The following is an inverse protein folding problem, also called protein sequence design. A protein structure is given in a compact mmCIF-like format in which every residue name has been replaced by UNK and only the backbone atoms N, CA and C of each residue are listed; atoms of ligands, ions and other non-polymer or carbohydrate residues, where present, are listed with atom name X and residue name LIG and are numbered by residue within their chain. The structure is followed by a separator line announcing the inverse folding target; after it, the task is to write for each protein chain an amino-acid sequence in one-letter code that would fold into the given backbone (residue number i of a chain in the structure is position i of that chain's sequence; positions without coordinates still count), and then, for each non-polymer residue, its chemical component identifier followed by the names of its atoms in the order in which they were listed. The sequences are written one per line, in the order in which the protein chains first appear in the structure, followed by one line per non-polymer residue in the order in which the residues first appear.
data_IF_170129132691
#
_entry.id   IF_170129132691
#
_cell.length_a   1.000
_cell.length_b   1.000
_cell.length_c   1.000
_cell.angle_alpha   90.00
_cell.angle_beta   90.00
_cell.angle_gamma   90.00
#
_symmetry.space_group_name_H-M   'P 1'
#
loop_
_entity.id
_entity.type
_entity.pdbx_description
1 polymer ?
#
# COMPACT_ATOMS: atom_id res chain seq x y z
N UNK A 1 -7.25 43.00 -15.00
CA UNK A 1 -6.49 43.22 -12.94
C UNK A 1 -6.80 41.90 -12.44
N UNK A 2 -5.98 41.35 -11.82
CA UNK A 2 -6.38 40.11 -10.66
C UNK A 2 -7.06 41.27 -9.56
N UNK A 3 -7.89 41.50 -9.56
CA UNK A 3 -8.73 42.35 -8.29
C UNK A 3 -9.12 41.63 -7.59
N UNK A 4 -9.49 42.17 -6.44
CA UNK A 4 -10.24 41.38 -5.17
C UNK A 4 -11.66 41.27 -5.62
N UNK A 5 -12.17 42.03 -6.49
CA UNK A 5 -13.53 42.31 -6.96
C UNK A 5 -13.62 40.82 -8.26
N UNK A 6 -12.56 41.00 -8.77
CA UNK A 6 -12.32 39.88 -9.44
C UNK A 6 -13.23 37.98 -9.05
N UNK A 7 -11.56 38.12 -8.05
CA UNK A 7 -11.90 36.97 -6.92
C UNK A 7 -13.18 36.82 -6.56
N UNK A 8 -13.96 37.78 -5.77
CA UNK A 8 -15.51 37.58 -5.37
C UNK A 8 -16.49 37.14 -6.68
N UNK A 9 -16.45 37.90 -7.89
CA UNK A 9 -17.39 37.39 -9.01
C UNK A 9 -16.82 36.17 -9.14
N UNK A 10 -15.67 35.66 -9.24
CA UNK A 10 -15.22 34.08 -9.14
C UNK A 10 -16.12 33.29 -8.20
N UNK A 11 -15.81 33.47 -6.62
CA UNK A 11 -16.59 32.73 -5.48
C UNK A 11 -18.07 32.99 -5.66
N UNK A 12 -18.47 34.35 -6.20
CA UNK A 12 -20.09 34.03 -6.32
C UNK A 12 -21.16 33.17 -7.46
N UNK A 13 -19.59 33.38 -8.64
CA UNK A 13 -19.89 32.06 -9.82
C UNK A 13 -20.21 30.88 -8.99
N UNK A 14 -19.33 30.21 -8.93
CA UNK A 14 -19.17 29.21 -8.17
C UNK A 14 -20.01 28.76 -7.20
N UNK A 15 -20.53 29.65 -6.59
CA UNK A 15 -21.87 29.38 -5.60
C UNK A 15 -23.31 29.53 -6.57
N UNK A 16 -23.38 29.70 -7.46
CA UNK A 16 -24.41 29.13 -8.63
C UNK A 16 -24.16 27.88 -9.30
N UNK A 17 -23.06 27.32 -8.92
CA UNK A 17 -22.89 25.78 -9.79
C UNK A 17 -23.01 24.91 -8.96
N UNK A 18 -23.43 23.75 -9.17
CA UNK A 18 -24.38 22.51 -8.13
C UNK A 18 -22.68 21.58 -7.80
N UNK A 19 -22.36 22.60 -7.33
CA UNK A 19 -20.95 21.94 -7.26
C UNK A 19 -20.98 21.44 -5.36
N UNK A 20 -20.31 20.56 -5.07
CA UNK A 20 -20.03 20.76 -3.05
C UNK A 20 -19.40 21.40 -2.89
N UNK A 21 -19.44 22.14 -1.79
CA UNK A 21 -18.55 23.30 -1.15
C UNK A 21 -17.08 22.48 -0.93
N UNK A 22 -16.35 21.70 -1.11
CA UNK A 22 -15.53 20.77 -1.08
C UNK A 22 -15.32 21.02 -2.23
N UNK A 23 -15.96 20.81 -3.32
CA UNK A 23 -15.16 20.95 -4.72
C UNK A 23 -15.24 22.37 -5.55
N UNK A 24 -15.94 23.42 -4.67
CA UNK A 24 -15.85 24.55 -4.84
C UNK A 24 -14.20 25.09 -4.12
N UNK A 25 -13.99 24.72 -3.03
CA UNK A 25 -12.88 25.14 -1.63
C UNK A 25 -11.46 24.37 -3.22
N UNK A 26 -11.84 23.16 -3.36
CA UNK A 26 -10.61 22.51 -4.15
C UNK A 26 -10.47 23.30 -5.13
N UNK A 27 -11.20 23.86 -6.28
CA UNK A 27 -11.18 25.29 -6.81
C UNK A 27 -10.40 26.60 -6.64
N UNK A 28 -10.68 26.85 -5.44
CA UNK A 28 -10.27 28.52 -5.00
C UNK A 28 -8.61 27.84 -4.76
N UNK A 29 -8.70 26.66 -4.31
CA UNK A 29 -6.83 26.62 -3.51
C UNK A 29 -5.51 27.05 -4.75
N UNK A 30 -5.74 26.63 -6.04
CA UNK A 30 -4.48 26.55 -6.75
C UNK A 30 -4.51 28.02 -7.02
N UNK A 31 -5.65 28.92 -7.08
CA UNK A 31 -5.55 30.14 -7.12
C UNK A 31 -4.88 31.19 -6.41
N UNK A 32 -5.34 30.62 -4.96
CA UNK A 32 -4.35 31.58 -3.95
C UNK A 32 -3.23 31.01 -4.21
N UNK A 33 -2.63 30.22 -4.09
CA UNK A 33 -0.96 29.78 -4.61
C UNK A 33 -0.70 30.32 -5.86
N UNK A 34 -1.26 31.04 -6.58
CA UNK A 34 -0.64 31.46 -7.71
C UNK A 34 -1.04 32.74 -7.17
N UNK A 35 -1.55 33.21 -6.68
CA UNK A 35 -2.00 34.99 -5.88
C UNK A 35 -0.95 35.09 -5.26
N UNK A 36 -0.54 34.05 -4.15
CA UNK A 36 0.43 34.57 -3.04
C UNK A 36 2.39 34.16 -3.98
N UNK A 37 2.10 33.50 -5.07
CA UNK A 37 3.22 33.44 -5.95
C UNK A 37 3.78 35.00 -6.55
N UNK A 38 2.40 35.17 -6.90
CA UNK A 38 2.73 36.20 -7.95
C UNK A 38 3.05 37.88 -7.09
N UNK A 39 2.47 38.03 -5.66
CA UNK A 39 2.92 39.04 -4.96
C UNK A 39 4.02 39.19 -4.48
N UNK A 40 4.63 37.67 -4.29
CA UNK A 40 5.73 37.51 -3.92
C UNK A 40 7.28 37.57 -4.90
N UNK A 41 7.01 37.61 -6.33
CA UNK A 41 7.50 37.82 -7.16
C UNK A 41 8.14 39.58 -8.09
N UNK A 42 8.65 40.10 -8.07
CA UNK A 42 8.84 41.16 -8.05
C UNK A 42 8.65 41.94 -9.58
N UNK A 43 9.01 40.63 -10.78
CA UNK A 43 7.98 41.34 -11.90
C UNK A 43 6.53 41.23 -12.30
N UNK A 44 5.74 40.48 -10.98
CA UNK A 44 4.35 40.73 -11.43
C UNK A 44 3.63 42.17 -10.62
N UNK A 45 4.25 42.58 -10.04
CA UNK A 45 3.62 43.57 -8.46
C UNK A 45 3.10 44.71 -9.05
N UNK A 46 3.25 45.04 -10.46
CA UNK A 46 2.72 45.93 -11.50
C UNK A 46 1.13 45.42 -12.01
N UNK A 47 0.87 44.11 -12.05
CA UNK A 47 0.25 43.33 -12.63
C UNK A 47 -1.24 42.59 -11.59
N UNK A 48 -0.62 42.75 -10.23
CA UNK A 48 -1.37 42.19 -8.85
C UNK A 48 -0.94 43.54 -7.50
N UNK A 49 -2.29 43.77 -8.07
CA UNK A 49 -2.68 44.99 -6.88
C UNK A 49 -2.08 44.83 -5.29
N UNK A 50 -1.69 45.14 -4.47
CA UNK A 50 -1.19 44.83 -3.29
C UNK A 50 -2.47 44.27 -2.28
N UNK A 51 -3.49 45.36 -2.51
CA UNK A 51 -5.14 44.48 -1.27
C UNK A 51 -5.76 42.95 -2.63
N UNK A 52 -5.29 42.99 -3.81
CA UNK A 52 -5.58 41.46 -4.03
C UNK A 52 -5.96 40.71 -2.80
N UNK A 53 -7.06 40.26 -2.79
CA UNK A 53 -7.32 39.08 -1.56
C UNK A 53 -8.13 38.26 -1.96
N UNK A 54 -7.94 36.50 -1.72
CA UNK A 54 -9.07 35.37 -2.06
C UNK A 54 -9.64 34.98 -0.59
N UNK A 55 -10.77 35.47 0.13
CA UNK A 55 -10.95 34.78 1.17
C UNK A 55 -10.58 33.19 2.06
N UNK A 56 -9.65 33.53 2.87
CA UNK A 56 -9.43 32.10 3.03
C UNK A 56 -10.40 30.39 3.13
N UNK A 57 -11.80 30.97 3.59
CA UNK A 57 -12.62 29.90 3.64
C UNK A 57 -14.10 30.11 2.96
N UNK A 58 -14.52 30.99 2.08
CA UNK A 58 -15.73 30.99 1.51
C UNK A 58 -16.23 30.51 2.11
N UNK A 59 -16.50 29.41 1.90
CA UNK A 59 -17.59 27.70 2.34
C UNK A 59 -17.22 27.72 4.31
N UNK A 60 -17.86 28.43 4.82
CA UNK A 60 -17.12 27.44 6.37
C UNK A 60 -18.21 26.30 6.70
N UNK A 61 -17.73 25.91 7.38
CA UNK A 61 -18.50 24.38 7.85
C UNK A 61 -18.54 23.00 6.80
N UNK A 62 -17.16 23.32 6.45
CA UNK A 62 -16.83 22.58 5.23
C UNK A 62 -16.52 20.70 5.50
N UNK A 63 -15.70 20.98 6.74
CA UNK A 63 -15.53 20.01 7.88
C UNK A 63 -16.62 19.72 8.34
N UNK A 64 -17.79 20.20 8.80
CA UNK A 64 -18.70 19.99 9.74
C UNK A 64 -19.55 18.77 8.53
N UNK A 65 -19.65 18.97 7.51
CA UNK A 65 -19.97 18.14 6.56
C UNK A 65 -19.45 16.77 6.34
N UNK A 66 -18.62 16.40 6.81
CA UNK A 66 -17.73 15.15 6.62
C UNK A 66 -18.34 14.74 7.70
N UNK A 67 -19.69 13.61 6.88
CA UNK A 67 -19.47 12.65 7.68
C UNK A 67 -18.90 12.13 8.62
N UNK A 68 -19.10 11.71 10.26
CA UNK A 68 -17.35 10.83 10.95
C UNK A 68 -17.78 9.07 9.60
N UNK A 69 -16.64 8.79 9.55
CA UNK A 69 -16.81 7.39 9.21
C UNK A 69 -17.52 6.44 10.39
N UNK A 70 -17.91 5.18 9.95
CA UNK A 70 -18.47 5.00 11.33
C UNK A 70 -17.40 4.27 11.73
N UNK A 71 -17.09 4.40 13.38
CA UNK A 71 -16.07 3.89 14.04
C UNK A 71 -16.39 2.52 13.77
N UNK A 72 -15.29 1.60 13.97
CA UNK A 72 -15.72 -0.14 13.87
C UNK A 72 -15.70 -0.27 15.69
N UNK A 73 -16.61 -0.91 16.22
CA UNK A 73 -16.65 -1.71 17.20
C UNK A 73 -15.67 -2.13 17.61
N UNK A 74 -14.91 -2.44 18.72
CA UNK A 74 -13.58 -3.14 18.99
C UNK A 74 -14.00 -4.40 18.96
N UNK A 75 -15.66 -5.37 19.04
CA UNK A 75 -15.85 -6.76 18.88
C UNK A 75 -15.37 -7.19 17.65
N UNK A 76 -15.85 -6.06 16.65
CA UNK A 76 -15.53 -6.42 14.87
C UNK A 76 -13.41 -5.90 14.96
N UNK A 77 -13.12 -5.55 15.19
CA UNK A 77 -11.76 -4.92 15.15
C UNK A 77 -11.27 -6.62 15.95
N UNK A 78 -11.64 -6.94 16.61
CA UNK A 78 -11.15 -8.21 17.19
C UNK A 78 -11.34 -9.54 16.04
N UNK A 79 -12.67 -9.44 15.36
CA UNK A 79 -12.89 -10.61 14.64
C UNK A 79 -12.42 -10.54 13.26
N UNK A 80 -11.77 -9.22 12.77
CA UNK A 80 -10.90 -9.15 12.02
C UNK A 80 -9.66 -9.57 12.25
N UNK A 81 -9.23 -9.17 13.39
CA UNK A 81 -7.55 -9.44 13.95
C UNK A 81 -7.72 -11.64 13.83
N UNK A 82 -8.48 -11.84 14.36
CA UNK A 82 -8.74 -13.18 14.39
C UNK A 82 -8.78 -13.85 12.67
N UNK A 83 -9.05 -13.38 11.76
CA UNK A 83 -9.50 -14.10 10.97
C UNK A 83 -8.62 -13.33 10.06
N UNK A 84 -7.67 -12.33 10.30
CA UNK A 84 -6.35 -12.24 9.49
C UNK A 84 -5.36 -12.89 9.58
N UNK A 85 -5.21 -13.27 11.10
CA UNK A 85 -4.31 -14.63 12.11
C UNK A 85 -4.15 -15.15 11.37
N UNK A 86 -5.81 -16.37 10.81
CA UNK A 86 -5.94 -17.36 10.49
C UNK A 86 -5.41 -17.59 8.85
N UNK A 87 -6.06 -16.54 8.36
CA UNK A 87 -5.19 -16.32 6.82
C UNK A 87 -4.11 -16.45 6.61
N UNK A 88 -3.21 -15.64 7.54
CA UNK A 88 -1.51 -15.25 7.28
C UNK A 88 -0.97 -16.63 7.77
N UNK A 89 -1.20 -17.51 8.57
CA UNK A 89 -1.26 -18.54 9.00
C UNK A 89 -1.13 -19.55 7.53
N UNK A 90 -2.49 -19.65 6.82
CA UNK A 90 -2.80 -20.13 5.99
C UNK A 90 -1.68 -20.10 4.82
N UNK A 91 -1.96 -18.77 4.63
CA UNK A 91 -0.60 -17.88 3.20
C UNK A 91 1.40 -18.61 3.83
N UNK A 92 1.56 -18.60 5.15
CA UNK A 92 2.75 -19.03 5.58
C UNK A 92 3.38 -20.15 4.89
N UNK A 93 2.13 -21.26 6.02
CA UNK A 93 2.36 -22.98 5.64
C UNK A 93 2.44 -22.83 4.21
N UNK A 94 1.35 -22.31 3.21
CA UNK A 94 1.86 -22.87 1.73
C UNK A 94 3.19 -22.30 1.24
N UNK A 95 3.60 -21.50 1.33
CA UNK A 95 4.91 -21.07 1.46
C UNK A 95 5.74 -21.86 1.72
N UNK A 96 5.94 -22.71 3.12
CA UNK A 96 6.79 -23.41 3.60
C UNK A 96 6.48 -24.81 2.29
N UNK A 97 5.21 -25.02 2.68
CA UNK A 97 5.00 -25.97 1.96
C UNK A 97 5.77 -26.09 0.19
N UNK A 98 5.39 -24.70 -0.57
CA UNK A 98 5.71 -24.23 -1.47
C UNK A 98 7.39 -24.77 -1.69
N UNK A 99 8.22 -24.21 -0.95
CA UNK A 99 9.60 -24.47 -0.83
C UNK A 99 10.19 -26.08 -0.36
N UNK A 100 9.14 -26.94 0.36
CA UNK A 100 9.74 -27.73 0.51
C UNK A 100 9.05 -29.24 -1.30
N UNK A 101 7.90 -28.37 -1.90
CA UNK A 101 7.81 -28.70 -3.36
C UNK A 101 9.14 -28.86 -3.93
N UNK A 102 9.49 -27.29 -4.26
CA UNK A 102 10.81 -26.91 -4.65
C UNK A 102 11.99 -28.16 -4.28
N UNK A 103 11.80 -28.57 -3.01
CA UNK A 103 13.30 -28.95 -2.99
C UNK A 103 12.96 -30.63 -3.18
N UNK A 104 12.04 -31.01 -3.19
CA UNK A 104 11.31 -32.95 -4.22
C UNK A 104 11.50 -32.92 -5.00
N UNK A 105 10.65 -31.37 -5.87
CA UNK A 105 10.81 -31.28 -7.13
C UNK A 105 12.60 -31.14 -7.86
N UNK A 106 13.16 -30.50 -7.62
CA UNK A 106 14.89 -30.73 -7.65
C UNK A 106 15.31 -32.21 -7.81
N UNK A 107 15.17 -32.94 -6.53
CA UNK A 107 15.48 -34.33 -6.23
C UNK A 107 15.59 -34.80 -7.53
N UNK A 108 13.55 -34.83 -7.36
CA UNK A 108 13.28 -36.06 -8.57
C UNK A 108 13.82 -35.57 -10.04
N UNK A 109 14.30 -34.15 -10.45
CA UNK A 109 14.50 -34.39 -11.84
C UNK A 109 16.09 -34.48 -11.92
N UNK A 110 16.75 -34.64 -10.64
CA UNK A 110 17.99 -35.25 -10.33
C UNK A 110 18.02 -36.75 -10.33
N UNK A 111 17.15 -37.49 -9.89
CA UNK A 111 16.84 -38.60 -10.46
C UNK A 111 16.14 -38.95 -11.69
N UNK A 112 16.53 -38.37 -12.63
CA UNK A 112 15.92 -38.76 -13.95
C UNK A 112 14.47 -38.23 -14.37
N UNK A 113 13.42 -38.19 -13.04
CA UNK A 113 12.08 -37.64 -13.61
C UNK A 113 11.87 -36.52 -15.04
N UNK A 114 10.86 -36.83 -15.53
CA UNK A 114 10.54 -35.80 -17.37
C UNK A 114 10.34 -34.73 -16.71
N UNK A 115 11.06 -33.83 -16.97
CA UNK A 115 10.74 -32.03 -16.82
C UNK A 115 9.26 -31.82 -17.19
N UNK A 116 8.51 -32.85 -17.92
CA UNK A 116 7.21 -32.77 -18.67
C UNK A 116 6.06 -33.39 -17.74
N UNK A 117 6.50 -34.09 -17.05
CA UNK A 117 5.65 -34.48 -15.46
C UNK A 117 4.79 -33.92 -15.16
N UNK A 118 3.50 -34.25 -15.13
CA UNK A 118 2.33 -32.94 -14.58
C UNK A 118 2.26 -33.26 -12.93
N UNK A 119 3.45 -32.99 -12.24
CA UNK A 119 3.42 -32.96 -10.55
C UNK A 119 3.85 -31.50 -10.64
N UNK A 120 3.48 -30.93 -9.50
CA UNK A 120 3.30 -29.84 -8.89
C UNK A 120 4.89 -29.40 -8.38
N UNK A 121 5.24 -30.20 -7.82
CA UNK A 121 6.59 -30.11 -7.43
C UNK A 121 7.72 -29.81 -8.42
N UNK A 122 7.69 -30.58 -9.40
CA UNK A 122 8.43 -30.90 -10.42
C UNK A 122 8.25 -29.03 -11.65
N UNK A 123 7.42 -28.58 -11.74
CA UNK A 123 7.12 -28.08 -11.81
C UNK A 123 7.33 -26.72 -11.22
N UNK A 124 7.17 -26.71 -9.88
CA UNK A 124 7.57 -25.60 -9.25
C UNK A 124 8.91 -25.32 -9.00
N UNK A 125 9.84 -26.30 -8.83
CA UNK A 125 11.19 -26.45 -9.06
C UNK A 125 12.20 -25.53 -10.18
N UNK A 126 11.40 -25.97 -11.43
CA UNK A 126 11.56 -25.94 -12.77
C UNK A 126 11.42 -24.38 -12.92
N UNK A 127 10.15 -23.77 -12.42
CA UNK A 127 9.95 -22.62 -12.25
C UNK A 127 10.84 -21.55 -11.58
N UNK A 128 11.33 -22.01 -10.68
CA UNK A 128 12.77 -21.46 -9.62
C UNK A 128 13.93 -21.20 -9.85
N UNK A 129 14.14 -22.44 -10.82
CA UNK A 129 15.26 -22.27 -11.21
C UNK A 129 15.79 -21.68 -12.68
N UNK A 130 14.69 -21.56 -13.73
CA UNK A 130 14.59 -20.48 -14.32
C UNK A 130 14.06 -19.11 -14.40
N UNK A 131 13.90 -18.80 -13.81
CA UNK A 131 13.01 -17.62 -13.52
C UNK A 131 13.38 -17.15 -12.15
N UNK A 132 13.87 -17.43 -11.42
CA UNK A 132 13.94 -17.32 -9.82
C UNK A 132 12.22 -17.46 -9.09
N UNK A 133 12.20 -18.13 -9.64
CA UNK A 133 10.43 -18.25 -9.04
C UNK A 133 9.55 -17.14 -8.90
N UNK A 134 9.80 -16.09 -10.07
CA UNK A 134 8.72 -15.50 -10.54
C UNK A 134 8.28 -15.24 -12.15
N UNK A 135 7.03 -15.17 -11.92
CA UNK A 135 6.15 -15.33 -13.28
C UNK A 135 5.65 -14.12 -13.17
N UNK A 136 6.45 -13.33 -13.77
CA UNK A 136 6.13 -11.92 -14.03
C UNK A 136 5.20 -11.71 -14.76
N UNK A 137 5.64 -12.23 -16.32
CA UNK A 137 4.53 -11.81 -17.33
C UNK A 137 4.20 -13.47 -18.65
N UNK A 138 2.63 -13.49 -18.44
CA UNK A 138 2.69 -15.10 -19.28
C UNK A 138 3.03 -14.93 -20.30
N UNK A 139 3.23 -13.60 -21.06
CA UNK A 139 3.57 -13.96 -22.93
C UNK A 139 5.22 -14.46 -22.71
N UNK A 140 6.20 -14.09 -22.01
CA UNK A 140 7.17 -13.80 -21.82
C UNK A 140 7.45 -15.70 -21.31
N UNK A 141 6.30 -16.32 -20.33
CA UNK A 141 6.95 -17.31 -19.63
C UNK A 141 6.13 -18.09 -20.95
N UNK A 142 5.21 -18.06 -21.94
CA UNK A 142 4.69 -18.88 -22.95
C UNK A 142 5.68 -18.74 -24.54
N UNK A 143 6.34 -17.79 -24.51
CA UNK A 143 7.27 -17.44 -25.62
C UNK A 143 8.45 -18.60 -26.05
N UNK A 144 8.94 -19.05 -24.76
CA UNK A 144 10.07 -19.94 -24.50
C UNK A 144 9.71 -21.23 -25.11
N UNK A 145 8.84 -21.83 -25.94
CA UNK A 145 8.66 -22.25 -26.63
C UNK A 145 8.02 -24.22 -26.11
N UNK A 146 8.74 -23.96 -24.84
CA UNK A 146 9.40 -25.14 -23.95
C UNK A 146 7.76 -26.21 -23.49
N UNK A 147 6.53 -26.12 -24.09
CA UNK A 147 5.55 -27.39 -23.97
C UNK A 147 4.91 -27.17 -22.35
N UNK A 148 5.16 -26.01 -21.35
CA UNK A 148 4.71 -26.30 -20.00
C UNK A 148 3.17 -25.70 -19.85
N UNK A 149 2.95 -24.56 -20.94
CA UNK A 149 1.63 -24.00 -21.09
C UNK A 149 0.60 -25.22 -20.75
N UNK A 150 0.69 -26.16 -20.99
CA UNK A 150 -0.49 -27.78 -20.82
C UNK A 150 -0.48 -27.99 -18.93
N UNK A 151 0.91 -28.12 -18.55
CA UNK A 151 1.16 -28.24 -17.42
C UNK A 151 0.79 -27.06 -16.14
N UNK A 152 1.03 -25.93 -16.54
CA UNK A 152 0.56 -25.04 -15.93
C UNK A 152 -0.75 -24.65 -15.73
N UNK A 153 -1.47 -24.77 -17.13
CA UNK A 153 -3.11 -24.75 -17.58
C UNK A 153 -3.98 -25.71 -16.52
N UNK A 154 -2.64 -27.46 -16.24
CA UNK A 154 -3.74 -28.16 -15.00
C UNK A 154 -3.64 -27.97 -13.92
N UNK A 155 -2.86 -26.98 -13.42
CA UNK A 155 -2.35 -26.49 -11.58
C UNK A 155 -3.22 -25.17 -12.15
N UNK A 156 -4.37 -24.89 -12.93
CA UNK A 156 -4.94 -23.62 -12.49
C UNK A 156 -4.36 -22.34 -13.33
N UNK A 157 -3.44 -22.64 -14.11
CA UNK A 157 -2.85 -21.64 -14.86
C UNK A 157 -1.64 -20.81 -13.87
N UNK A 158 -1.27 -19.82 -13.76
CA UNK A 158 -0.39 -19.01 -13.21
C UNK A 158 -1.05 -18.41 -11.54
N UNK A 159 -2.39 -18.07 -11.75
CA UNK A 159 -3.07 -18.15 -10.74
C UNK A 159 -3.14 -18.77 -9.76
N UNK A 160 -3.12 -20.44 -9.98
CA UNK A 160 -3.38 -21.27 -9.28
C UNK A 160 -1.28 -22.14 -8.61
N UNK A 161 -0.36 -21.61 -9.53
CA UNK A 161 1.20 -21.80 -8.98
C UNK A 161 1.66 -20.90 -8.29
N UNK A 162 0.96 -19.41 -8.79
CA UNK A 162 1.79 -18.43 -8.06
C UNK A 162 2.07 -18.47 -6.52
N UNK A 163 0.88 -18.53 -6.27
CA UNK A 163 0.66 -18.50 -4.57
C UNK A 163 1.48 -19.60 -3.76
N UNK A 164 2.65 -20.65 -4.48
CA UNK A 164 3.15 -21.74 -3.81
C UNK A 164 4.53 -20.82 -4.04
N UNK A 165 4.98 -19.79 -4.37
CA UNK A 165 6.04 -19.31 -5.23
C UNK A 165 6.68 -17.97 -4.46
N UNK A 166 5.59 -17.42 -4.24
CA UNK A 166 5.47 -15.61 -4.03
C UNK A 166 4.58 -15.16 -3.38
N UNK A 167 4.06 -14.07 -2.47
CA UNK A 167 3.17 -13.26 -2.23
C UNK A 167 2.42 -12.88 -3.27
N UNK A 168 1.11 -13.12 -3.41
CA UNK A 168 0.55 -12.45 -4.54
C UNK A 168 -0.03 -10.81 -3.65
N UNK A 169 -1.12 -10.35 -4.37
CA UNK A 169 -1.71 -9.19 -4.00
C UNK A 169 -2.78 -9.52 -3.04
N UNK A 170 -3.61 -11.27 -3.09
CA UNK A 170 -4.51 -11.60 -2.27
C UNK A 170 -4.13 -12.15 -1.08
N UNK A 171 -2.90 -13.03 -1.23
CA UNK A 171 -2.45 -13.27 0.04
C UNK A 171 -1.46 -12.43 0.67
N UNK A 172 -1.62 -10.82 0.23
CA UNK A 172 -1.13 -9.65 1.02
C UNK A 172 -1.73 -9.31 2.06
N UNK A 173 -2.99 -9.25 1.68
CA UNK A 173 -4.46 -7.95 2.20
C UNK A 173 -4.25 -8.32 3.62
N UNK A 174 -4.70 -10.14 4.78
CA UNK A 174 -4.48 -10.05 5.55
C UNK A 174 -3.93 -9.59 6.32
N UNK A 175 -1.78 -9.46 5.83
CA UNK A 175 -1.06 -8.70 6.71
C UNK A 175 -0.85 -7.17 6.76
N UNK A 176 -1.49 -6.54 5.24
CA UNK A 176 -1.92 -5.44 5.41
C UNK A 176 -2.83 -4.61 6.19
N UNK A 177 -3.84 -5.50 6.40
CA UNK A 177 -5.04 -5.27 7.46
C UNK A 177 -4.53 -5.38 8.89
N UNK A 178 -3.69 -6.15 8.96
CA UNK A 178 -3.38 -6.34 10.34
C UNK A 178 -1.83 -5.10 10.74
N UNK A 179 -1.33 -4.94 10.10
CA UNK A 179 -0.23 -3.80 9.86
C UNK A 179 -1.38 -2.64 10.08
N UNK A 180 -2.52 -1.98 9.58
CA UNK A 180 -3.08 -1.36 9.77
C UNK A 180 -3.71 -0.75 11.09
N UNK A 181 -4.27 -2.24 11.40
CA UNK A 181 -5.01 -1.89 12.93
C UNK A 181 -3.74 -1.63 14.14
N UNK A 182 -2.30 -2.59 13.74
CA UNK A 182 -1.39 -2.40 14.62
C UNK A 182 -0.46 -1.35 14.58
N UNK A 183 0.04 -0.63 13.71
CA UNK A 183 0.12 0.64 13.18
C UNK A 183 -0.87 1.79 13.61
N UNK A 184 -1.95 1.76 13.01
CA UNK A 184 -2.43 3.04 12.63
C UNK A 184 -2.10 3.48 11.15
N UNK A 185 -1.54 3.00 10.60
CA UNK A 185 -0.81 3.29 9.35
C UNK A 185 -2.07 3.56 8.19
N UNK A 186 -1.78 4.15 7.30
CA UNK A 186 -2.65 4.06 5.74
C UNK A 186 -2.32 2.93 4.98
N UNK A 187 -3.28 2.30 4.40
CA UNK A 187 -2.98 1.26 3.13
C UNK A 187 -1.47 1.49 2.64
N UNK A 188 -1.69 2.91 2.09
CA UNK A 188 -0.49 3.79 1.27
C UNK A 188 0.92 3.72 1.76
N UNK A 189 0.71 4.19 3.05
CA UNK A 189 2.19 4.10 3.74
C UNK A 189 2.18 2.51 4.29
N UNK A 190 2.04 1.49 4.34
CA UNK A 190 2.04 0.14 4.52
C UNK A 190 2.61 -0.25 2.92
N UNK A 191 1.72 -0.15 2.50
CA UNK A 191 2.45 -0.62 0.90
C UNK A 191 3.49 0.13 0.47
N UNK A 192 4.20 1.01 0.81
CA UNK A 192 5.25 1.81 0.70
C UNK A 192 6.77 1.41 1.30
N UNK A 193 6.69 0.32 2.66
CA UNK A 193 7.08 -0.20 3.66
C UNK A 193 8.14 -0.56 3.16
N UNK A 194 9.24 -0.90 3.48
CA UNK A 194 10.84 -1.52 2.89
C UNK A 194 11.54 -1.77 4.03
N UNK A 195 11.86 -3.46 3.86
CA UNK A 195 12.64 -3.99 4.96
C UNK A 195 13.45 -3.22 5.74
N UNK A 196 13.92 -1.56 5.38
CA UNK A 196 14.77 -1.03 5.82
C UNK A 196 13.99 0.12 6.95
N UNK A 197 12.49 -0.06 7.16
CA UNK A 197 11.52 0.55 7.80
C UNK A 197 11.11 -0.08 8.92
N UNK A 198 12.02 -1.40 9.44
CA UNK A 198 11.86 -2.05 10.41
C UNK A 198 13.27 -1.88 11.13
N UNK A 199 12.83 -1.75 12.15
CA UNK A 199 13.80 -1.27 12.99
C UNK A 199 13.87 -1.53 14.74
N UNK A 200 15.26 -2.28 14.95
CA UNK A 200 15.23 -2.62 16.42
C UNK A 200 15.68 -1.36 17.29
N UNK A 201 14.19 -1.80 18.60
CA UNK A 201 14.09 -0.17 19.00
C UNK A 201 14.93 -0.38 20.25
N UNK A 202 16.53 0.37 20.30
CA UNK A 202 17.63 0.40 20.98
C UNK A 202 17.18 1.50 22.47
N UNK A 203 15.83 2.08 22.21
CA UNK A 203 15.60 3.01 23.44
C UNK A 203 15.24 2.14 24.92
N UNK A 204 15.57 0.68 24.76
CA UNK A 204 14.94 -0.34 26.22
C UNK A 204 16.67 -0.94 26.81
N UNK A 205 17.90 -0.82 26.06
CA UNK A 205 18.66 -1.67 26.16
C UNK A 205 19.31 -1.28 27.98
N UNK A 206 18.54 -1.16 28.62
CA UNK A 206 18.96 -1.37 30.26
C UNK A 206 18.14 -2.37 30.58
N UNK A 207 17.09 -3.03 29.97
CA UNK A 207 16.08 -4.04 30.88
C UNK A 207 16.34 -5.27 30.42
N UNK A 208 17.06 -6.34 31.23
CA UNK A 208 17.42 -7.92 30.36
C UNK A 208 15.78 -8.36 30.27
N UNK A 209 14.74 -7.93 30.86
CA UNK A 209 13.56 -8.71 30.87
C UNK A 209 12.52 -8.47 29.85
N UNK A 210 12.85 -7.57 29.07
CA UNK A 210 11.92 -6.95 27.93
C UNK A 210 12.01 -7.69 26.81
N UNK A 211 11.09 -8.22 26.29
CA UNK A 211 10.50 -9.16 24.97
C UNK A 211 11.34 -8.22 23.69
N UNK A 212 12.34 -7.88 22.57
CA UNK A 212 12.60 -7.02 21.90
C UNK A 212 11.64 -6.20 21.30
N UNK A 213 11.42 -4.79 20.99
CA UNK A 213 10.90 -4.13 20.50
C UNK A 213 11.10 -3.78 19.15
N UNK A 214 9.74 -3.56 18.48
CA UNK A 214 10.31 -3.32 16.81
C UNK A 214 9.61 -1.98 16.44
N UNK A 215 10.70 -0.89 16.06
CA UNK A 215 9.67 0.05 15.48
C UNK A 215 9.66 0.22 14.49
N UNK A 216 8.52 0.60 13.53
CA UNK A 216 7.93 0.85 12.41
C UNK A 216 8.43 2.24 11.58
N UNK A 217 8.86 2.32 10.90
CA UNK A 217 9.19 4.24 10.58
C UNK A 217 8.33 4.15 9.51
N UNK A 218 7.20 4.11 8.71
CA UNK A 218 6.56 5.09 7.77
C UNK A 218 6.77 6.54 7.05
N UNK A 219 7.26 6.55 6.12
CA UNK A 219 6.61 8.02 4.76
C UNK A 219 5.63 8.44 4.97
N UNK A 220 4.76 9.90 5.47
CA UNK A 220 3.91 10.03 5.03
C UNK A 220 4.31 11.27 3.92
N UNK A 221 4.08 11.18 2.49
CA UNK A 221 4.47 11.38 1.17
C UNK A 221 3.25 12.70 1.37
N UNK A 222 2.48 12.92 2.06
CA UNK A 222 1.06 14.30 1.93
C UNK A 222 1.95 15.29 3.02
N UNK A 223 2.42 14.45 4.36
CA UNK A 223 2.81 15.24 5.24
C UNK A 223 4.19 16.00 5.45
N UNK A 224 5.05 15.50 4.78
CA UNK A 224 6.33 15.76 4.99
C UNK A 224 7.41 15.23 5.89
N UNK A 225 6.54 14.06 6.67
CA UNK A 225 6.79 14.00 7.73
C UNK A 225 7.15 12.03 7.68
N UNK A 226 7.84 11.22 8.99
CA UNK A 226 7.97 10.34 9.17
C UNK A 226 6.85 9.58 10.04
N UNK A 227 5.98 8.46 9.76
CA UNK A 227 5.24 8.14 10.71
C UNK A 227 6.25 7.24 11.72
N UNK A 228 5.96 6.82 12.96
CA UNK A 228 6.73 6.37 14.13
C UNK A 228 5.80 5.67 14.64
N UNK A 229 5.96 4.31 14.56
CA UNK A 229 5.08 3.19 16.12
C UNK A 229 6.33 2.02 16.23
N UNK A 230 6.21 2.00 17.52
CA UNK A 230 7.01 0.59 18.28
C UNK A 230 5.96 0.26 18.99
N UNK A 231 5.90 -0.99 18.43
CA UNK A 231 4.96 -2.17 18.88
C UNK A 231 6.04 -3.10 19.84
N UNK A 232 5.19 -3.82 20.91
CA UNK A 232 6.15 -4.85 21.89
C UNK A 232 6.18 -5.90 20.87
N UNK A 233 7.00 -6.59 20.70
CA UNK A 233 6.76 -8.44 20.59
C UNK A 233 5.91 -8.91 21.64
N UNK A 234 4.77 -9.62 20.92
CA UNK A 234 3.88 -9.96 21.37
C UNK A 234 4.43 -11.28 22.09
N UNK A 235 4.93 -11.72 23.24
CA UNK A 235 5.16 -12.74 23.88
C UNK A 235 3.41 -13.73 23.27
N UNK A 236 4.09 -14.73 22.44
CA UNK A 236 3.24 -15.99 22.06
C UNK A 236 3.74 -17.31 23.06
N UNK A 237 2.67 -17.01 24.14
CA UNK A 237 2.79 -18.15 24.80
C UNK A 237 2.13 -18.95 24.10
#
# INVERSE_FOLDING_TARGET
DLTTTLFNEYIFWLDTQQLTSKTKAGLISPLRVVLHYLKQNPQYTSEVPGDAYIQPNPWPGINEQIAHRPILAITDLVTIERACIKEMQTWMRKWEEGNDFIKSGRERLQAGASPTEHRLETLLAIIEDRYGGYVTNSKQFFADGDGRRRQIEFFGGIKGIAPWLYATKRSLVPFVVMMAIRTAFNPETILALRKSALRESSLLKGSAELAPRYRVVGGKKRARGDQVRTNPQDSTE
#
